data_IF_353345273915
#
_entry.id   IF_353345273915
#
_cell.length_a   1.000
_cell.length_b   1.000
_cell.length_c   1.000
_cell.angle_alpha   90.00
_cell.angle_beta   90.00
_cell.angle_gamma   90.00
#
_symmetry.space_group_name_H-M   'P 1'
#
loop_
_entity.id
_entity.type
_entity.pdbx_description
1 polymer ?
#
# COMPACT_ATOMS: atom_id res chain seq x y z
N UNK A 1 -10.00 -9.69 19.85
CA UNK A 1 -9.34 -7.93 19.03
C UNK A 1 -7.74 -8.65 19.90
N UNK A 2 -7.05 -8.59 18.45
CA UNK A 2 -5.81 -8.75 18.38
C UNK A 2 -5.51 -8.89 16.42
N UNK A 3 -5.43 -7.47 16.02
CA UNK A 3 -5.13 -7.65 14.37
C UNK A 3 -4.96 -6.40 14.17
N UNK A 4 -4.64 -5.60 15.12
CA UNK A 4 -4.62 -4.00 14.56
C UNK A 4 -2.78 -3.30 14.04
N UNK A 5 -1.88 -4.30 14.79
CA UNK A 5 -0.73 -3.31 15.48
C UNK A 5 0.62 -3.55 14.47
N UNK A 6 0.08 -4.62 12.79
CA UNK A 6 1.28 -4.37 12.17
C UNK A 6 1.52 -3.85 11.16
N UNK A 7 0.64 -2.64 11.09
CA UNK A 7 0.51 -2.02 9.97
C UNK A 7 1.22 -0.14 9.81
N UNK A 8 2.01 -0.52 11.37
CA UNK A 8 2.57 1.44 11.33
C UNK A 8 3.85 0.87 11.46
N UNK A 9 4.82 0.24 11.12
CA UNK A 9 6.12 -0.10 11.33
C UNK A 9 6.90 0.38 10.12
N UNK A 10 6.04 0.42 8.95
CA UNK A 10 6.36 0.12 7.74
C UNK A 10 6.73 2.11 6.91
N UNK A 11 6.65 2.89 7.79
CA UNK A 11 6.30 4.75 7.75
C UNK A 11 6.99 5.51 8.01
N UNK A 12 8.26 4.95 8.86
CA UNK A 12 9.48 6.04 9.37
C UNK A 12 10.59 5.24 8.81
N UNK A 13 11.28 5.50 7.22
CA UNK A 13 12.38 4.99 7.39
C UNK A 13 12.73 5.97 6.35
N UNK A 14 12.84 6.89 6.37
CA UNK A 14 13.77 8.10 5.68
C UNK A 14 14.53 8.82 6.39
N UNK A 15 15.62 9.78 6.15
CA UNK A 15 16.38 10.22 6.66
C UNK A 15 17.47 10.10 8.09
N UNK A 16 18.52 9.16 7.36
CA UNK A 16 19.88 9.58 8.08
C UNK A 16 20.75 9.23 7.22
N UNK A 17 20.93 9.75 6.28
CA UNK A 17 22.24 9.74 5.14
C UNK A 17 23.32 10.85 6.50
N UNK A 18 24.08 10.09 7.05
CA UNK A 18 25.13 10.86 7.96
C UNK A 18 26.29 11.31 6.77
N UNK A 19 26.23 12.84 6.53
CA UNK A 19 27.26 13.18 5.73
C UNK A 19 28.78 13.49 6.71
N UNK A 20 29.32 12.91 6.51
CA UNK A 20 30.69 12.68 6.99
C UNK A 20 31.39 13.81 6.21
N UNK A 21 32.13 14.49 6.55
CA UNK A 21 32.85 15.83 6.17
C UNK A 21 34.24 14.81 6.35
N UNK A 22 35.46 14.77 5.42
CA UNK A 22 36.65 15.02 6.17
C UNK A 22 37.11 16.64 5.96
N UNK A 23 37.59 17.31 7.42
CA UNK A 23 38.17 18.82 7.11
C UNK A 23 39.75 18.23 6.97
N UNK A 24 40.31 19.35 6.30
CA UNK A 24 41.78 19.41 6.22
C UNK A 24 42.35 18.44 5.89
N UNK A 25 43.56 19.46 4.86
CA UNK A 25 44.92 20.57 5.25
C UNK A 25 45.41 20.90 4.19
N UNK A 26 45.57 21.95 3.66
CA UNK A 26 45.91 22.90 2.70
C UNK A 26 47.59 22.92 3.19
N UNK A 27 48.45 22.20 2.93
CA UNK A 27 50.01 22.73 2.66
C UNK A 27 50.37 23.12 1.19
N UNK A 28 50.42 24.16 0.34
CA UNK A 28 50.77 24.77 -0.51
C UNK A 28 52.73 24.59 -0.01
N UNK A 29 53.40 23.78 -1.37
CA UNK A 29 54.61 24.40 -1.20
C UNK A 29 54.97 24.44 -3.01
N UNK A 30 54.91 25.41 -2.83
CA UNK A 30 55.81 25.95 -4.26
C UNK A 30 56.99 25.79 -4.86
N UNK A 31 57.32 24.99 -5.73
CA UNK A 31 58.69 25.30 -6.98
C UNK A 31 58.37 24.80 -7.54
N UNK A 32 58.45 26.15 -8.71
CA UNK A 32 58.16 26.42 -9.98
C UNK A 32 59.15 25.75 -10.44
N UNK A 33 58.64 24.70 -11.88
CA UNK A 33 59.61 24.28 -13.25
C UNK A 33 58.51 24.50 -13.80
N UNK A 34 58.67 25.42 -14.84
CA UNK A 34 57.83 25.65 -16.15
C UNK A 34 58.39 24.78 -16.93
N UNK A 35 57.97 22.83 -17.09
CA UNK A 35 58.18 22.73 -18.80
C UNK A 35 57.17 22.70 -19.44
N UNK A 36 57.20 23.36 -20.26
CA UNK A 36 57.10 23.23 -21.87
C UNK A 36 57.21 21.85 -22.51
N UNK A 37 55.63 21.35 -21.88
CA UNK A 37 55.39 19.90 -22.48
C UNK A 37 55.02 20.27 -24.02
N UNK A 38 56.62 19.59 -24.68
CA UNK A 38 56.89 18.98 -26.50
C UNK A 38 55.97 18.23 -26.35
N UNK A 39 54.70 18.07 -27.37
CA UNK A 39 53.72 17.10 -27.59
C UNK A 39 54.45 15.74 -28.10
N UNK A 40 55.37 14.88 -27.24
CA UNK A 40 55.15 13.77 -27.49
C UNK A 40 54.24 13.24 -28.18
N UNK A 41 54.49 11.93 -28.97
CA UNK A 41 54.33 11.64 -30.29
C UNK A 41 52.99 10.13 -29.84
N UNK A 42 52.48 10.77 -28.59
CA UNK A 42 52.32 9.36 -28.22
C UNK A 42 50.63 9.40 -27.59
N UNK A 43 50.14 10.31 -28.12
CA UNK A 43 48.27 10.36 -28.05
C UNK A 43 47.78 9.32 -28.44
N UNK A 44 46.94 8.99 -27.94
CA UNK A 44 45.70 7.68 -28.53
C UNK A 44 45.26 8.53 -29.49
N UNK A 45 45.56 7.96 -30.60
CA UNK A 45 44.78 8.63 -32.35
C UNK A 45 43.43 7.64 -32.39
N UNK A 46 42.37 7.98 -32.35
CA UNK A 46 41.43 6.83 -32.45
C UNK A 46 40.39 7.69 -34.00
N UNK A 47 40.13 6.87 -34.40
CA UNK A 47 38.92 7.16 -35.70
C UNK A 47 37.58 6.98 -35.17
N UNK A 48 36.58 7.64 -35.58
CA UNK A 48 35.11 6.94 -34.94
C UNK A 48 34.39 7.37 -36.81
N UNK A 49 33.79 6.35 -36.38
CA UNK A 49 33.13 5.50 -37.57
C UNK A 49 31.44 5.92 -37.90
N UNK A 50 31.42 5.68 -36.47
CA UNK A 50 29.82 5.68 -36.09
C UNK A 50 29.10 6.26 -35.04
N UNK A 51 28.40 7.46 -34.27
CA UNK A 51 28.20 7.36 -33.30
C UNK A 51 26.67 7.64 -32.94
N UNK A 52 26.06 6.48 -32.25
CA UNK A 52 24.67 6.68 -31.87
C UNK A 52 24.35 7.02 -30.35
N UNK A 53 23.66 8.09 -30.17
CA UNK A 53 23.44 8.85 -29.54
C UNK A 53 21.67 8.83 -29.15
N UNK A 54 21.20 8.53 -28.19
CA UNK A 54 19.85 8.66 -27.79
C UNK A 54 20.03 9.57 -26.85
N UNK A 55 18.59 10.60 -27.06
CA UNK A 55 18.57 11.34 -25.96
C UNK A 55 17.70 11.32 -25.56
N UNK A 56 17.11 11.07 -24.79
CA UNK A 56 15.97 10.27 -23.21
C UNK A 56 15.62 11.68 -22.60
N UNK A 57 14.27 12.25 -22.63
CA UNK A 57 13.94 13.09 -21.70
C UNK A 57 12.76 12.23 -20.73
N UNK A 58 12.66 12.52 -19.69
CA UNK A 58 11.97 11.89 -18.90
C UNK A 58 10.53 12.53 -18.50
N UNK A 59 9.81 12.33 -18.17
CA UNK A 59 8.24 12.53 -17.56
C UNK A 59 8.51 13.85 -16.24
N UNK A 60 9.66 13.43 -15.49
CA UNK A 60 9.95 14.14 -14.42
C UNK A 60 10.95 15.54 -14.87
N UNK A 61 11.24 15.82 -15.79
CA UNK A 61 12.43 16.63 -16.59
C UNK A 61 13.79 16.44 -16.39
N UNK A 62 14.03 15.05 -16.19
CA UNK A 62 15.61 14.51 -16.12
C UNK A 62 15.95 13.97 -17.86
N UNK A 63 17.22 14.44 -18.05
CA UNK A 63 17.51 14.41 -19.67
C UNK A 63 18.67 13.19 -19.43
N UNK A 64 18.47 12.04 -19.59
CA UNK A 64 19.00 10.43 -19.90
C UNK A 64 20.11 10.75 -21.65
N UNK A 65 21.34 10.49 -21.35
CA UNK A 65 22.06 10.39 -22.79
C UNK A 65 22.87 9.21 -23.05
N UNK A 66 22.79 8.32 -23.83
CA UNK A 66 23.29 7.13 -23.96
C UNK A 66 24.09 7.03 -25.69
N UNK A 67 25.52 7.48 -25.64
CA UNK A 67 26.46 7.65 -26.17
C UNK A 67 26.89 6.45 -27.01
N UNK A 68 26.63 5.56 -28.20
CA UNK A 68 27.20 4.22 -28.40
C UNK A 68 28.29 4.63 -29.30
N UNK A 69 29.68 4.52 -29.06
CA UNK A 69 30.89 4.69 -30.44
C UNK A 69 31.45 3.41 -30.62
N UNK A 70 31.57 3.53 -32.17
CA UNK A 70 32.11 2.99 -32.98
C UNK A 70 33.41 3.32 -33.28
N UNK A 71 34.33 2.90 -32.36
CA UNK A 71 36.15 3.24 -32.57
C UNK A 71 36.71 2.50 -33.18
N UNK A 72 38.36 2.85 -33.73
CA UNK A 72 39.51 2.54 -34.36
C UNK A 72 40.32 2.75 -34.15
N UNK A 73 41.11 2.57 -33.01
CA UNK A 73 42.62 2.50 -33.08
C UNK A 73 43.65 2.97 -34.12
N UNK A 74 43.76 4.19 -34.95
CA UNK A 74 44.29 4.69 -36.04
C UNK A 74 46.17 4.73 -35.52
N UNK A 75 46.40 4.84 -34.57
CA UNK A 75 47.77 5.26 -33.71
C UNK A 75 48.73 4.17 -33.46
N UNK A 76 49.87 4.44 -33.42
CA UNK A 76 50.73 3.29 -33.58
C UNK A 76 51.17 2.25 -32.46
N UNK A 77 49.94 2.46 -31.35
CA UNK A 77 50.24 2.08 -30.34
C UNK A 77 49.30 1.33 -29.35
N UNK A 78 48.65 0.32 -28.70
CA UNK A 78 47.64 -0.23 -27.99
C UNK A 78 47.20 0.89 -26.80
N UNK A 79 46.36 1.13 -26.72
CA UNK A 79 45.60 2.07 -25.60
C UNK A 79 44.23 1.60 -24.88
N UNK A 80 44.42 1.95 -23.86
CA UNK A 80 44.15 1.37 -22.67
C UNK A 80 42.48 2.39 -22.31
N UNK A 81 42.24 3.60 -22.98
CA UNK A 81 41.66 4.52 -22.32
C UNK A 81 41.12 5.39 -23.25
N UNK A 82 40.16 6.06 -23.16
CA UNK A 82 40.33 7.25 -24.41
C UNK A 82 38.95 7.94 -23.34
N UNK A 83 39.73 9.57 -24.10
CA UNK A 83 38.89 10.79 -22.84
C UNK A 83 37.90 11.68 -24.17
N UNK A 84 36.92 11.23 -23.91
CA UNK A 84 35.82 12.27 -24.73
C UNK A 84 35.21 13.80 -23.74
N UNK A 85 34.95 14.59 -24.39
CA UNK A 85 34.10 15.62 -23.61
C UNK A 85 32.30 15.50 -23.93
N UNK A 86 32.18 15.60 -22.82
CA UNK A 86 30.82 15.49 -22.16
C UNK A 86 29.78 17.06 -22.44
N UNK A 87 28.55 17.24 -22.85
CA UNK A 87 27.83 18.16 -22.25
C UNK A 87 28.21 18.59 -20.75
N UNK A 88 27.80 20.04 -20.46
CA UNK A 88 28.29 20.68 -19.26
C UNK A 88 26.89 20.25 -18.37
N UNK A 89 27.90 20.13 -17.23
CA UNK A 89 26.97 19.26 -16.37
C UNK A 89 26.21 18.20 -16.18
N UNK A 90 26.76 16.94 -16.92
CA UNK A 90 27.06 15.77 -17.14
C UNK A 90 27.28 15.10 -15.81
N UNK A 91 26.64 14.47 -15.25
CA UNK A 91 26.87 13.32 -14.55
C UNK A 91 26.44 11.94 -14.18
N UNK A 92 26.65 11.24 -12.79
CA UNK A 92 26.79 9.92 -13.02
C UNK A 92 27.03 8.90 -14.48
N UNK A 93 28.19 9.61 -14.85
CA UNK A 93 28.28 8.44 -16.09
C UNK A 93 29.13 6.87 -15.65
N UNK A 94 28.21 6.38 -16.81
CA UNK A 94 28.51 5.09 -17.15
C UNK A 94 29.14 4.82 -18.18
N UNK A 95 30.06 3.47 -18.34
CA UNK A 95 30.40 3.30 -19.56
C UNK A 95 30.16 1.26 -19.49
N UNK A 96 29.91 0.69 -21.08
CA UNK A 96 29.44 -0.23 -20.53
C UNK A 96 30.00 -0.98 -22.28
N UNK A 97 30.35 -2.29 -22.17
CA UNK A 97 30.57 -2.36 -23.86
C UNK A 97 29.75 -3.46 -24.29
N UNK A 98 30.08 -4.96 -24.97
CA UNK A 98 29.08 -5.47 -25.60
C UNK A 98 28.79 -6.41 -24.47
N UNK A 99 29.62 -6.93 -23.70
CA UNK A 99 29.96 -8.18 -22.74
C UNK A 99 29.55 -7.04 -21.25
N UNK A 100 29.28 -6.31 -20.76
CA UNK A 100 29.15 -5.16 -19.64
C UNK A 100 29.09 -4.27 -19.61
N UNK A 101 29.63 -4.26 -18.09
CA UNK A 101 29.85 -2.37 -17.45
C UNK A 101 31.70 -2.57 -17.36
N UNK A 102 31.96 -1.37 -17.65
CA UNK A 102 33.75 -0.84 -17.78
C UNK A 102 33.79 -0.17 -16.98
N UNK A 103 34.96 0.19 -16.42
CA UNK A 103 35.09 1.78 -16.07
C UNK A 103 35.36 2.81 -16.38
N UNK A 104 35.12 3.74 -15.66
CA UNK A 104 35.03 5.10 -16.14
C UNK A 104 34.95 5.81 -14.97
N UNK A 105 35.86 7.21 -15.47
CA UNK A 105 35.78 8.36 -14.15
C UNK A 105 35.42 9.09 -15.27
N UNK A 106 35.27 10.83 -14.48
CA UNK A 106 34.68 11.81 -14.55
C UNK A 106 35.41 13.15 -14.36
N UNK A 107 35.40 14.15 -14.62
CA UNK A 107 36.22 15.37 -14.33
C UNK A 107 35.20 16.67 -14.58
N UNK A 108 35.55 17.60 -13.68
CA UNK A 108 34.49 18.93 -14.14
C UNK A 108 35.46 19.87 -14.84
N UNK A 109 35.49 20.62 -15.46
CA UNK A 109 36.41 21.28 -16.46
C UNK A 109 36.33 22.53 -15.07
N UNK A 110 37.57 23.23 -14.74
CA UNK A 110 37.61 24.12 -13.70
C UNK A 110 36.74 25.44 -13.44
N UNK A 111 35.93 25.53 -14.59
CA UNK A 111 35.26 26.78 -14.82
C UNK A 111 33.70 25.94 -14.99
N UNK A 112 33.29 24.42 -14.41
CA UNK A 112 32.58 23.76 -14.78
C UNK A 112 31.65 23.99 -16.50
N UNK A 113 32.46 24.24 -17.36
CA UNK A 113 31.92 24.96 -18.44
C UNK A 113 31.78 23.52 -19.45
N UNK A 114 32.79 22.26 -19.03
CA UNK A 114 32.16 21.06 -19.73
C UNK A 114 33.23 19.87 -18.76
N UNK A 115 32.42 18.71 -19.30
CA UNK A 115 32.81 17.78 -17.86
C UNK A 115 33.56 17.05 -19.20
N UNK A 116 34.88 16.09 -18.76
CA UNK A 116 35.54 15.55 -19.19
C UNK A 116 35.35 13.63 -19.20
N UNK A 117 35.25 12.71 -19.82
CA UNK A 117 35.02 11.21 -18.87
C UNK A 117 36.21 10.56 -19.93
N UNK A 118 36.72 10.12 -19.01
CA UNK A 118 37.72 9.09 -19.03
C UNK A 118 37.40 7.23 -19.19
N UNK A 119 37.06 6.89 -20.15
CA UNK A 119 36.44 5.81 -20.86
C UNK A 119 37.77 4.29 -20.25
N UNK A 120 37.76 3.98 -19.37
CA UNK A 120 39.01 2.09 -19.83
C UNK A 120 38.60 1.21 -20.39
N UNK A 121 38.92 1.09 -21.52
CA UNK A 121 38.69 -0.27 -22.27
C UNK A 121 39.36 -1.49 -21.42
N UNK A 122 38.16 -3.15 -21.54
CA UNK A 122 38.04 -3.91 -20.88
C UNK A 122 39.61 -4.72 -21.05
N UNK A 123 40.06 -4.22 -22.42
CA UNK A 123 41.48 -4.57 -22.92
C UNK A 123 41.75 -4.20 -23.96
N UNK A 124 43.84 -3.89 -24.31
CA UNK A 124 44.19 -2.70 -24.56
C UNK A 124 44.02 -3.27 -26.21
N UNK A 125 43.38 -2.17 -26.67
CA UNK A 125 42.64 -1.98 -28.41
C UNK A 125 44.06 -1.73 -29.23
N UNK A 126 44.10 -3.11 -29.19
CA UNK A 126 45.41 -2.85 -30.76
C UNK A 126 45.51 -1.68 -31.70
N UNK A 127 46.58 -1.19 -32.33
CA UNK A 127 46.55 -0.76 -33.44
C UNK A 127 45.90 -1.78 -34.71
N UNK A 128 45.21 -0.18 -35.53
CA UNK A 128 43.87 -1.22 -36.50
C UNK A 128 43.08 -2.18 -36.02
N UNK A 129 42.38 -2.05 -34.50
CA UNK A 129 41.20 -2.93 -33.82
C UNK A 129 40.65 -1.60 -33.91
N UNK A 130 39.17 -2.08 -34.11
CA UNK A 130 38.00 -1.74 -33.13
C UNK A 130 37.43 -2.07 -32.40
N UNK A 131 36.82 -1.09 -31.64
CA UNK A 131 35.95 -1.40 -30.11
C UNK A 131 34.64 -0.69 -30.47
N UNK A 132 33.78 -1.46 -29.57
CA UNK A 132 32.72 -0.20 -29.34
C UNK A 132 32.08 -0.30 -28.12
N UNK A 133 31.44 0.73 -27.62
CA UNK A 133 31.48 0.73 -26.03
C UNK A 133 30.22 2.02 -25.79
N UNK A 134 29.85 2.00 -25.20
CA UNK A 134 28.63 2.95 -24.93
C UNK A 134 28.71 3.61 -23.49
N UNK A 135 28.25 4.91 -23.36
CA UNK A 135 28.66 5.92 -22.09
C UNK A 135 27.00 6.59 -22.10
N UNK A 136 26.42 6.11 -21.06
CA UNK A 136 25.00 6.60 -20.02
C UNK A 136 25.75 7.69 -19.03
N UNK A 137 25.09 8.69 -19.34
CA UNK A 137 24.99 9.54 -18.52
C UNK A 137 23.59 10.71 -18.53
N UNK A 138 23.53 11.56 -17.27
CA UNK A 138 22.24 12.71 -16.47
C UNK A 138 22.90 13.79 -16.70
N UNK A 139 21.96 14.44 -17.41
CA UNK A 139 22.30 15.76 -17.43
C UNK A 139 21.15 16.32 -16.94
N UNK A 140 21.73 18.03 -15.87
CA UNK A 140 20.66 18.50 -15.12
C UNK A 140 19.84 19.75 -16.21
N UNK A 141 18.51 19.22 -16.40
CA UNK A 141 17.27 19.83 -16.73
C UNK A 141 17.64 21.37 -16.95
N UNK A 142 17.98 21.94 -16.39
CA UNK A 142 17.87 23.51 -15.77
C UNK A 142 18.44 24.18 -16.97
N UNK A 143 19.80 23.69 -17.47
CA UNK A 143 20.96 24.33 -18.30
C UNK A 143 20.50 24.44 -20.02
N UNK A 144 19.62 22.74 -19.91
CA UNK A 144 19.34 22.53 -21.06
C UNK A 144 17.79 22.90 -21.74
N UNK A 145 16.91 22.53 -20.98
CA UNK A 145 15.62 23.08 -21.38
C UNK A 145 14.76 24.36 -20.43
N UNK A 146 14.45 25.08 -21.05
CA UNK A 146 14.21 26.35 -20.70
C UNK A 146 12.52 26.46 -21.21
N UNK A 147 11.31 27.06 -19.92
CA UNK A 147 10.52 27.20 -19.71
C UNK A 147 10.00 28.36 -20.35
N UNK A 148 8.98 28.17 -21.64
CA UNK A 148 8.99 29.92 -21.86
C UNK A 148 7.26 29.86 -22.20
N UNK A 149 6.21 28.57 -21.60
CA UNK A 149 5.16 29.39 -20.58
C UNK A 149 4.96 27.85 -20.32
N UNK A 150 4.03 27.69 -19.07
CA UNK A 150 3.22 26.72 -18.34
C UNK A 150 3.68 25.62 -18.90
N UNK A 151 2.70 25.01 -20.12
CA UNK A 151 2.98 23.51 -21.02
C UNK A 151 4.01 23.63 -21.86
N UNK A 152 4.56 24.85 -22.05
CA UNK A 152 5.66 24.71 -23.31
C UNK A 152 6.84 25.66 -23.08
N UNK A 153 8.10 24.27 -23.68
CA UNK A 153 9.29 24.26 -23.12
C UNK A 153 10.31 23.89 -24.57
N UNK A 154 11.35 24.79 -24.61
CA UNK A 154 12.17 24.97 -25.45
C UNK A 154 13.65 24.45 -25.25
N UNK A 155 14.30 23.06 -25.53
CA UNK A 155 15.12 22.63 -25.72
C UNK A 155 16.47 23.11 -26.51
N UNK A 156 17.82 23.54 -26.30
CA UNK A 156 18.41 23.82 -26.79
C UNK A 156 19.81 22.87 -26.68
N UNK A 157 20.09 22.18 -26.78
CA UNK A 157 21.37 20.76 -26.89
C UNK A 157 22.31 20.79 -27.53
N UNK A 158 23.48 20.61 -27.03
CA UNK A 158 24.60 20.56 -27.74
C UNK A 158 24.62 19.21 -28.36
N UNK A 159 24.74 18.68 -29.34
CA UNK A 159 24.62 17.09 -30.31
C UNK A 159 26.14 16.49 -30.37
N UNK A 160 26.97 17.48 -30.57
CA UNK A 160 28.40 17.20 -30.92
C UNK A 160 29.05 17.66 -30.24
N UNK A 161 30.65 16.84 -29.73
CA UNK A 161 31.09 18.12 -28.63
C UNK A 161 32.59 17.46 -29.35
N UNK A 162 33.38 18.29 -29.49
CA UNK A 162 34.82 18.07 -29.21
C UNK A 162 35.68 17.56 -28.49
N UNK A 163 35.99 15.83 -28.85
CA UNK A 163 36.55 14.98 -27.78
C UNK A 163 38.16 15.52 -28.30
N UNK A 164 39.00 15.51 -27.35
CA UNK A 164 40.17 15.26 -27.97
C UNK A 164 41.05 14.28 -27.98
N UNK A 165 40.56 13.12 -27.79
CA UNK A 165 40.89 11.63 -28.58
C UNK A 165 40.55 11.52 -30.37
N UNK A 166 39.57 12.37 -30.92
CA UNK A 166 38.97 11.78 -31.66
C UNK A 166 39.58 12.85 -32.98
N UNK A 167 40.34 12.41 -33.66
CA UNK A 167 41.34 13.13 -34.48
C UNK A 167 40.73 13.47 -35.72
N UNK A 168 39.80 12.52 -36.55
CA UNK A 168 39.00 12.35 -37.50
C UNK A 168 37.75 12.51 -37.43
N UNK A 169 37.01 13.40 -38.56
CA UNK A 169 35.87 13.81 -38.79
C UNK A 169 35.08 12.01 -38.67
N UNK A 170 33.41 12.34 -37.99
CA UNK A 170 33.05 10.99 -37.52
C UNK A 170 32.19 11.06 -38.60
N UNK A 171 32.34 9.77 -39.39
CA UNK A 171 31.38 9.31 -41.02
C UNK A 171 30.22 9.53 -40.78
N UNK A 172 29.41 9.08 -39.84
CA UNK A 172 28.12 9.08 -39.48
C UNK A 172 27.75 9.18 -38.09
N UNK A 173 26.64 9.66 -37.96
CA UNK A 173 26.11 10.24 -36.52
C UNK A 173 24.79 10.27 -36.55
N UNK A 174 24.17 9.35 -35.64
CA UNK A 174 22.66 9.14 -35.83
C UNK A 174 21.85 9.69 -34.29
N UNK A 175 21.38 10.51 -33.51
CA UNK A 175 20.62 11.45 -32.79
C UNK A 175 19.57 11.17 -33.02
N UNK A 176 18.92 10.29 -32.14
CA UNK A 176 17.51 10.03 -31.87
C UNK A 176 17.08 10.44 -30.46
N UNK A 177 15.81 11.85 -30.37
CA UNK A 177 15.72 12.15 -28.94
C UNK A 177 14.33 11.31 -28.87
N UNK A 178 13.60 11.18 -27.86
CA UNK A 178 12.86 10.93 -27.07
C UNK A 178 12.18 11.51 -26.14
N UNK A 179 11.09 11.85 -26.80
CA UNK A 179 10.31 13.18 -25.44
C UNK A 179 9.34 12.20 -24.51
N UNK A 180 9.16 13.26 -23.19
CA UNK A 180 8.44 12.65 -22.51
C UNK A 180 7.00 12.10 -22.87
N UNK A 181 6.49 11.01 -22.14
CA UNK A 181 5.00 10.74 -22.50
C UNK A 181 3.81 11.62 -22.58
N UNK A 182 2.99 12.08 -23.46
CA UNK A 182 2.26 12.97 -23.52
C UNK A 182 2.87 14.51 -24.53
N UNK A 183 3.92 14.24 -24.66
CA UNK A 183 4.57 15.16 -25.00
C UNK A 183 4.59 15.54 -26.89
N UNK A 184 3.40 16.45 -26.59
CA UNK A 184 3.44 17.45 -28.29
C UNK A 184 4.49 17.78 -28.37
N UNK A 185 5.58 17.46 -30.27
CA UNK A 185 6.34 18.12 -30.59
C UNK A 185 5.45 19.31 -32.39
N UNK A 186 5.57 20.22 -32.51
CA UNK A 186 5.45 20.42 -33.98
C UNK A 186 6.78 20.14 -34.69
N UNK A 187 6.81 19.03 -35.43
CA UNK A 187 8.14 19.30 -35.73
C UNK A 187 9.11 19.67 -36.92
N UNK A 188 8.08 20.13 -37.74
CA UNK A 188 8.43 21.95 -38.16
C UNK A 188 9.19 23.25 -37.90
N UNK A 189 9.31 22.99 -36.38
CA UNK A 189 10.11 24.39 -35.73
C UNK A 189 11.26 23.54 -35.34
N UNK A 190 11.78 22.18 -35.64
CA UNK A 190 13.02 22.09 -34.93
C UNK A 190 14.28 22.14 -35.90
N UNK A 191 14.64 22.58 -35.64
CA UNK A 191 16.43 22.83 -36.11
C UNK A 191 17.48 21.96 -35.59
N UNK A 192 18.62 21.24 -36.22
CA UNK A 192 18.22 21.21 -37.92
C UNK A 192 16.91 20.13 -38.27
N UNK A 193 16.28 19.89 -39.43
CA UNK A 193 15.06 19.18 -39.64
C UNK A 193 15.23 17.79 -39.34
N UNK A 194 14.55 16.87 -38.42
CA UNK A 194 14.38 15.33 -38.45
C UNK A 194 14.35 14.71 -39.59
N UNK A 195 15.49 13.47 -39.72
CA UNK A 195 15.40 12.81 -41.02
C UNK A 195 14.63 11.73 -40.84
N UNK A 196 13.69 11.43 -39.54
CA UNK A 196 12.40 10.51 -39.60
C UNK A 196 11.95 10.96 -38.19
N UNK A 197 10.90 10.64 -38.11
CA UNK A 197 9.95 11.09 -37.14
C UNK A 197 9.13 9.88 -37.10
N UNK A 198 9.00 9.67 -35.78
CA UNK A 198 8.00 7.98 -35.15
C UNK A 198 6.98 8.19 -33.92
N UNK A 199 5.48 8.28 -34.56
CA UNK A 199 4.44 9.03 -33.46
C UNK A 199 3.91 7.59 -32.51
N UNK A 200 4.69 7.17 -31.20
CA UNK A 200 3.82 6.08 -30.57
C UNK A 200 2.56 6.55 -30.14
N UNK A 201 1.73 5.50 -29.68
CA UNK A 201 0.38 6.19 -28.99
C UNK A 201 0.45 7.63 -27.45
N UNK A 202 1.72 6.83 -27.27
CA UNK A 202 1.73 7.90 -25.77
C UNK A 202 3.58 8.76 -25.84
N UNK A 203 4.00 8.39 -26.52
CA UNK A 203 5.24 8.96 -26.94
C UNK A 203 5.93 9.39 -28.68
N UNK A 204 6.39 10.20 -28.49
CA UNK A 204 6.95 11.23 -29.74
C UNK A 204 8.71 10.77 -29.62
N UNK A 205 9.31 10.09 -30.77
CA UNK A 205 11.02 10.13 -31.08
C UNK A 205 11.36 11.06 -32.41
N UNK A 206 12.12 11.33 -33.36
CA UNK A 206 12.73 11.99 -33.87
C UNK A 206 14.22 11.46 -34.00
N UNK A 207 14.54 11.33 -35.21
CA UNK A 207 15.62 10.89 -35.02
C UNK A 207 16.64 12.13 -36.20
N UNK A 208 17.78 12.26 -36.14
CA UNK A 208 18.64 12.96 -37.35
C UNK A 208 19.64 12.31 -37.47
N UNK A 209 19.98 12.81 -38.44
CA UNK A 209 20.76 11.84 -39.45
C UNK A 209 22.09 12.81 -40.16
N UNK A 210 23.33 12.44 -39.26
CA UNK A 210 24.45 13.81 -40.26
C UNK A 210 25.73 12.82 -40.97
N UNK A 211 26.06 13.50 -41.87
CA UNK A 211 27.15 12.20 -42.76
C UNK A 211 28.79 13.12 -42.41
N UNK A 212 29.48 12.98 -42.11
CA UNK A 212 31.04 13.30 -42.00
C UNK A 212 30.73 14.79 -41.05
N UNK A 213 30.58 14.33 -40.08
CA UNK A 213 31.00 15.41 -39.22
C UNK A 213 32.16 16.40 -38.26
N UNK A 214 32.42 17.37 -38.51
CA UNK A 214 33.51 18.09 -38.35
C UNK A 214 33.50 18.39 -36.14
N UNK A 215 34.57 17.81 -35.68
CA UNK A 215 34.57 17.76 -34.47
C UNK A 215 35.05 19.21 -33.81
N UNK A 216 35.37 20.47 -34.81
CA UNK A 216 35.25 21.42 -34.06
C UNK A 216 34.44 22.79 -35.00
N UNK A 217 33.44 21.68 -35.11
CA UNK A 217 32.08 22.98 -35.33
C UNK A 217 30.96 22.41 -34.31
N UNK A 218 30.39 23.46 -33.55
CA UNK A 218 29.29 23.58 -32.66
C UNK A 218 27.88 23.29 -33.55
N UNK A 219 27.17 21.85 -33.04
CA UNK A 219 26.03 21.36 -33.71
C UNK A 219 25.24 21.74 -32.19
N UNK A 220 24.34 21.95 -32.37
CA UNK A 220 23.04 22.40 -31.54
C UNK A 220 21.60 22.37 -32.33
N UNK A 221 20.91 21.06 -31.51
CA UNK A 221 19.36 21.14 -31.72
C UNK A 221 19.14 22.33 -30.84
N UNK A 222 17.68 22.77 -31.51
CA UNK A 222 16.85 23.29 -31.27
C UNK A 222 15.21 22.69 -31.45
N UNK A 223 14.73 23.03 -30.31
CA UNK A 223 13.17 21.82 -30.28
C UNK A 223 12.38 22.39 -29.68
N UNK A 224 10.94 23.09 -29.95
CA UNK A 224 10.08 23.47 -29.13
C UNK A 224 9.07 22.00 -28.89
N UNK A 225 8.27 22.13 -27.29
CA UNK A 225 7.14 21.10 -27.53
C UNK A 225 6.72 21.48 -25.87
N UNK A 226 5.30 20.51 -26.48
CA UNK A 226 4.46 20.86 -25.46
C UNK A 226 4.54 19.81 -24.10
N UNK A 227 4.12 20.31 -23.15
CA UNK A 227 4.20 19.29 -22.30
C UNK A 227 3.29 19.63 -20.55
N UNK A 228 2.50 18.94 -20.54
CA UNK A 228 2.11 18.95 -19.03
C UNK A 228 2.47 17.82 -18.16
N UNK A 229 2.71 18.42 -17.11
CA UNK A 229 3.10 18.06 -15.95
C UNK A 229 2.33 17.20 -15.24
N UNK A 230 0.91 17.08 -15.53
CA UNK A 230 0.00 15.95 -14.68
C UNK A 230 0.52 14.58 -15.40
N UNK A 231 0.61 14.53 -17.10
CA UNK A 231 1.44 13.21 -17.87
C UNK A 231 2.42 12.38 -16.46
N UNK A 232 3.25 13.30 -15.97
CA UNK A 232 4.51 12.24 -14.95
C UNK A 232 3.13 11.74 -13.84
N UNK A 233 2.32 11.78 -13.65
CA UNK A 233 1.06 11.23 -12.89
C UNK A 233 1.07 10.07 -13.06
N UNK A 234 0.29 9.73 -14.20
CA UNK A 234 -0.13 9.22 -15.17
C UNK A 234 0.39 7.41 -14.62
N UNK A 235 1.33 6.95 -14.53
CA UNK A 235 2.25 5.99 -14.17
C UNK A 235 1.92 5.71 -12.76
N UNK A 236 1.87 6.19 -12.22
CA UNK A 236 1.71 6.13 -10.82
C UNK A 236 0.03 6.01 -10.35
N UNK A 237 -0.94 6.61 -11.37
CA UNK A 237 -1.99 6.56 -10.75
C UNK A 237 -2.73 5.31 -11.96
N UNK A 238 -2.38 4.68 -12.88
CA UNK A 238 -2.36 3.25 -13.27
C UNK A 238 -2.12 2.15 -12.40
N UNK A 239 -0.91 2.23 -11.93
CA UNK A 239 -0.77 0.99 -10.30
C UNK A 239 -1.84 1.55 -9.55
N UNK A 240 -2.00 2.71 -9.01
CA UNK A 240 -2.85 2.86 -7.76
C UNK A 240 -4.53 2.40 -8.47
N UNK A 241 -5.19 2.26 -9.94
CA UNK A 241 -5.96 1.69 -10.34
C UNK A 241 -6.23 0.52 -10.28
N UNK A 242 -4.76 0.00 -10.22
CA UNK A 242 -4.93 -1.27 -10.63
C UNK A 242 -4.86 -2.22 -9.06
N UNK A 243 -4.72 -1.51 -7.87
CA UNK A 243 -4.49 -2.00 -6.51
C UNK A 243 -6.30 -1.91 -5.83
N UNK A 244 -6.88 -0.55 -6.68
CA UNK A 244 -8.41 -0.12 -6.10
C UNK A 244 -9.30 -1.36 -6.66
N UNK A 245 -8.76 -1.63 -8.10
CA UNK A 245 -9.22 -3.09 -8.66
C UNK A 245 -9.21 -4.13 -8.02
N UNK A 246 -8.36 -4.48 -7.80
CA UNK A 246 -8.41 -6.30 -7.12
C UNK A 246 -8.70 -5.93 -5.86
N UNK A 247 -8.23 -4.93 -4.80
CA UNK A 247 -8.99 -4.37 -3.67
C UNK A 247 -11.01 -4.62 -3.81
N UNK A 248 -11.23 -3.95 -4.67
CA UNK A 248 -12.95 -4.20 -5.32
C UNK A 248 -13.13 -5.58 -5.32
N UNK A 249 -12.48 -6.21 -6.29
CA UNK A 249 -12.99 -7.65 -6.46
C UNK A 249 -12.37 -8.62 -5.78
N UNK A 250 -11.60 -8.25 -4.84
CA UNK A 250 -11.40 -9.23 -3.55
C UNK A 250 -12.56 -9.01 -2.56
N UNK A 251 -13.32 -7.82 -2.01
CA UNK A 251 -14.41 -7.45 -1.38
C UNK A 251 -15.55 -8.22 -2.14
N UNK A 252 -15.70 -8.26 -3.37
CA UNK A 252 -17.07 -8.61 -4.49
C UNK A 252 -16.90 -10.25 -3.85
N UNK A 253 -15.44 -10.89 -3.92
CA UNK A 253 -15.75 -12.26 -3.93
C UNK A 253 -15.95 -12.31 -2.04
N UNK A 254 -15.58 -11.80 -1.22
CA UNK A 254 -16.05 -11.94 -0.15
C UNK A 254 -17.20 -11.84 -0.15
N UNK A 255 -18.01 -10.56 -0.48
CA UNK A 255 -19.78 -10.18 -0.01
C UNK A 255 -20.77 -11.50 -0.66
N UNK A 256 -19.88 -12.16 -1.99
CA UNK A 256 -20.42 -14.06 -2.68
C UNK A 256 -20.28 -14.38 -2.28
N UNK A 257 -19.02 -15.07 -0.72
CA UNK A 257 -19.13 -15.84 -0.22
C UNK A 257 -19.85 -16.12 0.81
N UNK A 258 -20.57 -15.00 1.39
CA UNK A 258 -20.78 -15.01 3.01
C UNK A 258 -22.12 -14.96 2.47
N UNK A 259 -22.80 -15.29 1.13
CA UNK A 259 -24.12 -15.72 1.57
C UNK A 259 -24.80 -16.77 2.74
N UNK A 260 -25.37 -16.30 3.49
CA UNK A 260 -26.48 -17.17 4.20
C UNK A 260 -26.56 -18.23 3.87
N UNK A 261 -26.42 -19.18 4.98
CA UNK A 261 -26.27 -20.66 4.58
C UNK A 261 -28.07 -20.90 4.39
N UNK A 262 -28.72 -21.72 3.91
CA UNK A 262 -30.03 -21.96 3.42
C UNK A 262 -30.45 -22.58 4.36
N UNK A 263 -31.84 -22.00 5.19
CA UNK A 263 -32.11 -22.81 6.01
C UNK A 263 -32.19 -23.88 6.61
N UNK A 264 -31.64 -24.39 6.80
CA UNK A 264 -31.49 -25.84 7.56
C UNK A 264 -33.12 -26.13 7.98
N UNK A 265 -33.69 -27.37 7.70
CA UNK A 265 -35.15 -27.96 8.15
C UNK A 265 -35.08 -28.08 9.69
N UNK A 266 -35.76 -27.69 9.96
CA UNK A 266 -35.99 -26.97 11.44
C UNK A 266 -36.29 -28.49 12.10
N UNK A 267 -35.71 -28.92 13.19
CA UNK A 267 -35.95 -30.20 14.24
C UNK A 267 -36.81 -30.01 15.28
N UNK A 268 -37.85 -30.02 14.81
CA UNK A 268 -39.30 -29.47 15.32
C UNK A 268 -39.11 -30.77 16.60
N UNK A 269 -38.72 -31.16 16.71
CA UNK A 269 -38.24 -32.36 18.38
C UNK A 269 -37.70 -31.50 18.86
N UNK A 270 -36.63 -30.57 18.86
CA UNK A 270 -36.07 -30.03 19.93
C UNK A 270 -37.16 -28.57 20.18
N UNK A 271 -37.92 -28.09 19.36
CA UNK A 271 -38.87 -27.37 19.85
C UNK A 271 -39.73 -27.68 21.09
N UNK A 272 -39.79 -28.83 20.70
CA UNK A 272 -41.05 -29.74 21.55
C UNK A 272 -40.65 -30.04 22.59
N UNK A 273 -39.36 -30.61 23.01
CA UNK A 273 -38.48 -30.84 24.11
C UNK A 273 -38.38 -30.06 24.99
N UNK A 274 -37.90 -28.55 24.46
CA UNK A 274 -38.24 -27.07 25.12
C UNK A 274 -38.98 -26.66 25.59
N UNK A 275 -39.94 -26.49 24.97
CA UNK A 275 -41.66 -26.43 25.65
C UNK A 275 -42.16 -27.07 26.49
N UNK A 276 -41.89 -28.15 26.72
CA UNK A 276 -42.45 -29.54 27.67
C UNK A 276 -41.99 -29.11 28.44
N UNK A 277 -40.77 -29.03 29.14
CA UNK A 277 -39.79 -28.93 29.86
C UNK A 277 -39.86 -27.54 30.41
N UNK A 278 -40.26 -27.03 29.68
CA UNK A 278 -40.39 -25.53 30.46
C UNK A 278 -41.64 -25.19 31.09
N UNK A 279 -43.02 -25.71 30.80
CA UNK A 279 -44.48 -26.24 30.97
C UNK A 279 -44.29 -26.77 32.57
N UNK A 280 -43.15 -27.84 32.57
CA UNK A 280 -43.03 -28.67 33.78
C UNK A 280 -42.34 -27.70 34.97
N UNK A 281 -41.38 -27.11 34.35
CA UNK A 281 -40.91 -26.42 35.36
C UNK A 281 -42.21 -25.09 35.83
N UNK A 282 -42.83 -24.25 34.90
CA UNK A 282 -44.17 -23.31 35.59
C UNK A 282 -45.11 -24.55 36.69
N UNK A 283 -45.35 -25.58 36.14
CA UNK A 283 -45.84 -26.69 37.15
C UNK A 283 -45.14 -26.55 38.06
N UNK A 284 -43.95 -26.98 38.54
CA UNK A 284 -43.22 -27.30 39.73
C UNK A 284 -42.89 -26.13 40.37
N UNK A 285 -43.02 -24.90 40.02
CA UNK A 285 -42.94 -23.41 40.37
C UNK A 285 -44.14 -23.53 41.40
N UNK A 286 -45.28 -23.22 40.57
CA UNK A 286 -46.70 -23.34 40.87
C UNK A 286 -47.24 -23.97 41.87
N UNK A 287 -46.54 -25.38 42.08
CA UNK A 287 -46.49 -26.27 43.18
C UNK A 287 -45.89 -26.22 44.32
N UNK A 288 -44.65 -25.24 44.48
CA UNK A 288 -43.74 -24.98 45.30
C UNK A 288 -44.84 -23.75 46.09
N UNK A 289 -45.18 -22.61 45.00
CA UNK A 289 -45.98 -21.77 46.13
C UNK A 289 -47.01 -22.16 46.49
N UNK A 290 -47.87 -22.94 46.33
CA UNK A 290 -49.42 -23.80 47.10
C UNK A 290 -48.51 -24.40 47.98
N UNK A 291 -47.38 -24.81 47.72
CA UNK A 291 -46.76 -25.42 49.36
C UNK A 291 -46.56 -24.27 50.62
N UNK A 292 -46.03 -23.63 49.99
CA UNK A 292 -45.45 -22.17 50.52
C UNK A 292 -47.17 -21.74 51.30
N UNK A 293 -47.92 -22.12 50.82
CA UNK A 293 -49.32 -21.02 51.25
C UNK A 293 -49.92 -21.75 51.72
N UNK A 294 -49.97 -23.17 52.02
CA UNK A 294 -50.30 -23.79 52.69
C UNK A 294 -49.77 -24.45 53.99
N UNK A 295 -48.00 -23.96 53.74
CA UNK A 295 -47.28 -24.05 55.11
C UNK A 295 -47.64 -22.87 56.12
N UNK A 296 -47.95 -21.67 55.11
CA UNK A 296 -48.22 -20.15 56.03
C UNK A 296 -49.51 -20.41 56.65
N UNK A 297 -50.38 -21.16 55.87
CA UNK A 297 -51.86 -21.19 56.92
C UNK A 297 -51.78 -22.06 57.69
N UNK A 298 -50.63 -22.93 57.96
CA UNK A 298 -50.33 -23.91 59.37
C UNK A 298 -51.24 -25.04 58.49
N UNK A 299 -51.48 -25.77 57.03
CA UNK A 299 -52.41 -26.64 56.73
C UNK A 299 -51.39 -28.15 56.88
N UNK A 300 -49.72 -27.51 56.47
CA UNK A 300 -48.73 -28.51 56.48
C UNK A 300 -47.96 -28.21 57.59
N UNK A 301 -47.43 -29.32 58.17
CA UNK A 301 -46.10 -29.56 59.01
C UNK A 301 -44.73 -28.76 58.29
N UNK A 302 -44.31 -27.81 58.99
CA UNK A 302 -43.15 -27.63 58.85
C UNK A 302 -41.66 -28.76 58.42
N UNK A 303 -41.45 -29.81 58.69
CA UNK A 303 -40.76 -30.55 57.94
C UNK A 303 -41.29 -31.47 56.91
N UNK A 304 -42.33 -31.12 56.40
CA UNK A 304 -43.06 -32.15 55.48
C UNK A 304 -43.09 -31.16 54.11
N UNK A 305 -43.00 -29.69 54.52
CA UNK A 305 -43.31 -28.44 53.49
C UNK A 305 -41.36 -28.55 53.12
N UNK A 306 -40.69 -28.29 54.27
CA UNK A 306 -38.71 -28.55 53.77
C UNK A 306 -38.88 -30.43 52.72
N UNK A 307 -39.67 -30.72 53.10
CA UNK A 307 -39.04 -32.39 52.34
C UNK A 307 -39.68 -32.27 51.29
N UNK A 308 -40.78 -31.92 51.21
CA UNK A 308 -41.51 -31.77 49.63
C UNK A 308 -40.99 -30.97 48.83
N UNK A 309 -40.61 -29.63 49.29
CA UNK A 309 -39.86 -28.38 48.61
C UNK A 309 -38.36 -28.55 48.45
N UNK A 310 -37.72 -29.08 48.93
CA UNK A 310 -36.39 -29.86 48.46
C UNK A 310 -36.39 -30.78 47.06
N UNK A 311 -37.12 -31.32 47.51
CA UNK A 311 -37.73 -32.32 45.84
C UNK A 311 -37.51 -31.50 44.67
N UNK A 312 -38.91 -30.66 45.02
CA UNK A 312 -39.11 -29.90 44.07
C UNK A 312 -37.97 -28.77 43.48
N UNK A 313 -37.52 -28.04 44.20
CA UNK A 313 -36.28 -27.08 43.80
C UNK A 313 -35.14 -28.01 43.56
N UNK A 314 -34.89 -29.48 43.71
CA UNK A 314 -33.83 -30.33 43.12
C UNK A 314 -34.31 -30.68 41.47
N UNK A 315 -35.61 -30.74 41.93
CA UNK A 315 -35.86 -30.87 39.91
C UNK A 315 -35.77 -29.68 39.27
N UNK A 316 -36.78 -28.38 39.79
CA UNK A 316 -36.12 -26.87 38.91
C UNK A 316 -34.69 -26.90 38.68
N UNK A 317 -33.41 -27.58 39.58
CA UNK A 317 -32.43 -27.02 39.30
C UNK A 317 -31.79 -28.24 38.06
N UNK A 318 -32.00 -29.29 38.11
CA UNK A 318 -31.96 -30.09 36.87
C UNK A 318 -32.54 -29.70 35.99
N UNK A 319 -34.14 -29.19 35.90
CA UNK A 319 -34.40 -28.86 34.82
C UNK A 319 -33.91 -27.56 34.05
N UNK A 320 -33.21 -26.80 34.95
CA UNK A 320 -32.90 -25.32 34.43
C UNK A 320 -31.43 -25.36 33.69
N UNK A 321 -30.69 -26.69 34.10
CA UNK A 321 -29.82 -27.10 33.71
C UNK A 321 -29.72 -27.57 31.83
N UNK A 322 -30.99 -28.65 31.78
CA UNK A 322 -31.55 -28.94 30.71
C UNK A 322 -32.49 -27.98 29.43
N UNK A 323 -32.81 -27.44 29.84
CA UNK A 323 -33.08 -25.64 29.30
C UNK A 323 -31.89 -25.40 29.10
N UNK A 324 -30.83 -24.74 29.96
CA UNK A 324 -29.82 -24.49 29.16
C UNK A 324 -28.72 -25.06 27.91
N UNK A 325 -29.09 -26.59 27.62
CA UNK A 325 -28.62 -27.03 26.87
C UNK A 325 -29.32 -26.81 25.50
N UNK A 326 -30.78 -26.49 25.81
CA UNK A 326 -31.70 -26.65 24.79
C UNK A 326 -31.78 -25.28 24.41
N UNK A 327 -31.55 -23.83 25.40
CA UNK A 327 -31.47 -22.68 24.78
C UNK A 327 -30.19 -22.28 24.11
N UNK A 328 -29.14 -23.26 23.89
CA UNK A 328 -27.93 -23.23 22.90
C UNK A 328 -27.94 -23.86 21.46
N UNK A 329 -28.61 -24.85 21.61
CA UNK A 329 -29.21 -25.43 20.55
C UNK A 329 -29.90 -25.07 19.86
N UNK A 330 -30.99 -24.14 20.35
CA UNK A 330 -31.92 -23.41 19.41
C UNK A 330 -31.99 -22.04 18.67
N UNK A 331 -30.74 -21.42 19.64
CA UNK A 331 -29.64 -20.04 19.58
C UNK A 331 -29.22 -20.16 18.16
N UNK A 332 -28.35 -21.92 18.26
CA UNK A 332 -27.42 -22.27 16.59
C UNK A 332 -28.53 -22.38 14.98
N UNK A 333 -29.71 -22.81 15.53
CA UNK A 333 -30.96 -22.66 14.62
C UNK A 333 -31.05 -21.87 13.83
N UNK A 334 -31.00 -20.07 14.32
CA UNK A 334 -31.27 -19.31 13.65
C UNK A 334 -32.06 -18.30 14.45
N UNK A 335 -31.38 -16.81 13.78
CA UNK A 335 -31.61 -15.59 14.19
C UNK A 335 -32.91 -15.48 14.89
N UNK A 336 -34.41 -15.97 14.81
CA UNK A 336 -35.87 -15.45 14.78
C UNK A 336 -35.71 -16.32 16.14
N UNK A 337 -35.18 -17.69 16.13
CA UNK A 337 -35.16 -18.01 17.72
C UNK A 337 -33.85 -17.41 18.81
N UNK A 338 -32.82 -17.45 17.98
CA UNK A 338 -31.92 -16.24 19.21
C UNK A 338 -32.56 -15.52 20.31
N UNK A 339 -33.22 -14.38 19.27
CA UNK A 339 -33.98 -13.38 19.23
C UNK A 339 -35.35 -13.74 20.29
N UNK A 340 -36.01 -14.77 20.15
CA UNK A 340 -36.90 -15.41 21.12
C UNK A 340 -36.20 -16.00 22.72
N UNK A 341 -35.20 -16.96 22.65
CA UNK A 341 -34.87 -17.19 23.35
C UNK A 341 -34.00 -15.90 24.73
N UNK A 342 -33.43 -15.02 23.50
CA UNK A 342 -32.53 -13.86 24.24
C UNK A 342 -33.68 -13.32 25.26
N UNK A 343 -34.88 -13.33 24.74
CA UNK A 343 -36.34 -12.56 25.44
C UNK A 343 -36.51 -12.82 27.01
N UNK A 344 -36.39 -14.07 27.05
CA UNK A 344 -36.72 -15.24 27.77
C UNK A 344 -35.22 -15.62 28.64
N UNK A 345 -34.52 -15.26 28.64
CA UNK A 345 -32.92 -15.20 29.15
C UNK A 345 -33.14 -13.68 29.92
N UNK A 346 -33.41 -12.60 29.64
CA UNK A 346 -33.55 -11.29 30.05
C UNK A 346 -34.58 -11.78 30.82
N UNK A 347 -35.96 -11.76 30.91
CA UNK A 347 -36.83 -11.72 31.90
C UNK A 347 -36.65 -12.71 33.23
N UNK A 348 -36.14 -14.06 32.60
CA UNK A 348 -35.30 -15.06 33.95
C UNK A 348 -34.69 -14.16 34.50
N UNK A 349 -33.30 -13.54 33.80
CA UNK A 349 -32.85 -12.93 34.90
C UNK A 349 -32.80 -11.96 35.76
N UNK A 350 -34.19 -11.33 35.33
CA UNK A 350 -34.72 -10.24 35.91
C UNK A 350 -35.49 -10.94 37.31
N UNK A 351 -35.98 -12.04 37.23
CA UNK A 351 -37.21 -12.65 38.30
C UNK A 351 -36.18 -12.72 39.74
N UNK A 352 -35.38 -13.10 39.86
CA UNK A 352 -34.25 -13.51 40.91
C UNK A 352 -33.84 -12.28 41.85
N UNK A 353 -33.72 -11.10 40.71
CA UNK A 353 -33.51 -9.56 41.08
C UNK A 353 -34.45 -9.34 42.17
N UNK A 354 -35.82 -9.13 41.39
CA UNK A 354 -37.02 -8.60 42.11
C UNK A 354 -37.50 -9.13 43.09
N UNK A 355 -37.41 -10.49 42.98
CA UNK A 355 -37.25 -11.41 44.20
C UNK A 355 -36.54 -10.96 45.80
N UNK A 356 -35.03 -10.68 45.07
CA UNK A 356 -34.56 -10.19 46.11
C UNK A 356 -34.75 -8.96 46.95
N UNK A 357 -35.65 -7.92 45.99
CA UNK A 357 -35.47 -6.57 46.58
C UNK A 357 -36.78 -6.91 46.91
N UNK A 358 -38.13 -7.74 47.09
CA UNK A 358 -39.16 -7.72 47.50
C UNK A 358 -39.02 -8.52 49.18
N UNK A 359 -38.19 -9.07 49.28
CA UNK A 359 -37.86 -9.79 50.51
C UNK A 359 -36.95 -9.22 51.25
N UNK A 360 -35.78 -8.69 50.93
CA UNK A 360 -35.49 -7.08 51.37
C UNK A 360 -36.38 -5.80 51.83
N UNK A 361 -37.32 -5.58 51.07
CA UNK A 361 -38.47 -5.07 51.59
C UNK A 361 -39.36 -5.32 52.61
N UNK A 362 -39.86 -6.45 52.36
CA UNK A 362 -40.24 -7.24 54.26
C UNK A 362 -39.52 -7.37 54.89
N UNK A 363 -38.16 -7.56 55.00
CA UNK A 363 -37.42 -7.70 56.27
C UNK A 363 -37.29 -5.97 56.68
N UNK A 364 -37.47 -4.95 55.40
CA UNK A 364 -37.08 -3.80 56.20
C UNK A 364 -38.83 -3.50 56.70
N UNK A 365 -39.56 -3.56 56.33
CA UNK A 365 -41.44 -3.39 56.54
C UNK A 365 -41.29 -4.66 58.35
N UNK A 366 -40.61 -5.44 58.43
CA UNK A 366 -40.29 -6.30 59.96
C UNK A 366 -39.97 -5.93 60.69
N UNK A 367 -38.91 -4.95 60.04
CA UNK A 367 -38.37 -4.03 61.30
C UNK A 367 -38.16 -3.19 61.23
N UNK A 368 -39.72 -2.49 61.16
CA UNK A 368 -40.38 -1.14 60.94
C UNK A 368 -39.53 -0.12 60.85
N UNK A 369 -38.46 -0.37 59.95
CA UNK A 369 -37.53 1.07 59.30
C UNK A 369 -38.60 1.41 57.55
N UNK A 370 -39.89 0.93 57.44
CA UNK A 370 -40.38 1.68 56.49
C UNK A 370 -41.63 1.75 56.80
N UNK A 371 -42.54 2.29 56.18
CA UNK A 371 -44.40 3.03 56.69
C UNK A 371 -44.96 1.75 55.53
N UNK A 372 -45.92 1.46 56.15
CA UNK A 372 -46.86 1.03 55.89
C UNK A 372 -47.67 1.15 54.35
N UNK A 373 -47.38 2.05 54.09
CA UNK A 373 -48.00 2.92 53.01
C UNK A 373 -46.98 2.32 51.84
N UNK A 374 -45.22 2.97 52.04
CA UNK A 374 -44.26 2.58 51.59
C UNK A 374 -44.20 1.10 50.67
N UNK A 375 -44.59 0.33 51.88
CA UNK A 375 -44.62 -1.06 51.74
C UNK A 375 -45.44 -1.65 50.58
N UNK A 376 -46.78 -1.04 51.05
CA UNK A 376 -48.07 -1.42 50.01
C UNK A 376 -47.57 -0.96 48.30
N UNK A 377 -46.53 0.49 48.46
CA UNK A 377 -46.56 1.11 47.48
C UNK A 377 -45.51 0.34 46.29
N UNK A 378 -44.46 -0.21 47.09
CA UNK A 378 -43.33 -0.66 46.22
C UNK A 378 -43.64 -2.01 46.31
N UNK A 379 -44.65 -2.93 47.16
CA UNK A 379 -44.24 -4.09 47.39
C UNK A 379 -45.68 -4.50 45.70
N UNK A 380 -46.43 -3.75 45.62
CA UNK A 380 -47.18 -3.39 44.35
C UNK A 380 -46.62 -3.35 43.25
N UNK A 381 -45.53 -2.50 43.16
CA UNK A 381 -44.55 -2.60 42.22
C UNK A 381 -43.72 -3.74 41.65
N UNK A 382 -42.81 -4.21 42.94
CA UNK A 382 -42.20 -5.34 42.79
C UNK A 382 -42.97 -6.62 42.21
N UNK A 383 -44.18 -6.54 42.60
CA UNK A 383 -44.90 -7.90 42.18
C UNK A 383 -45.20 -7.58 40.67
N UNK A 384 -46.02 -6.54 40.37
CA UNK A 384 -46.10 -5.77 38.92
C UNK A 384 -44.80 -6.17 37.83
N UNK A 385 -44.00 -6.03 38.49
CA UNK A 385 -42.47 -6.38 37.84
C UNK A 385 -42.48 -8.20 37.39
N UNK A 386 -42.72 -8.70 38.83
CA UNK A 386 -42.43 -10.15 38.48
C UNK A 386 -44.09 -10.99 37.67
N UNK A 387 -44.87 -10.38 37.52
CA UNK A 387 -46.02 -10.26 36.61
C UNK A 387 -45.80 -10.42 35.49
N UNK A 388 -44.77 -9.33 35.05
CA UNK A 388 -44.19 -8.86 33.77
C UNK A 388 -43.49 -9.69 33.08
N UNK A 389 -42.46 -10.17 33.82
CA UNK A 389 -41.30 -10.95 33.31
C UNK A 389 -42.24 -12.46 33.22
N UNK A 390 -42.93 -12.69 34.25
CA UNK A 390 -43.70 -13.52 33.63
C UNK A 390 -44.79 -13.77 32.53
N UNK A 391 -45.29 -12.85 32.04
CA UNK A 391 -46.01 -12.80 31.01
C UNK A 391 -45.48 -12.65 29.75
N UNK A 392 -44.05 -12.23 29.61
CA UNK A 392 -42.89 -12.13 28.75
C UNK A 392 -42.50 -13.52 28.05
N UNK A 393 -42.07 -14.20 29.70
CA UNK A 393 -41.73 -15.44 29.54
C UNK A 393 -43.20 -16.97 28.78
N UNK A 394 -43.91 -16.82 29.33
CA UNK A 394 -45.68 -17.11 28.63
C UNK A 394 -45.49 -17.17 26.91
N UNK A 395 -45.77 -15.77 26.96
CA UNK A 395 -45.58 -15.12 25.84
C UNK A 395 -44.80 -16.04 24.46
N UNK A 396 -43.64 -15.85 24.75
CA UNK A 396 -42.62 -16.21 24.13
C UNK A 396 -43.00 -17.65 23.79
N UNK A 397 -42.87 -18.85 25.05
CA UNK A 397 -43.35 -19.89 25.21
C UNK A 397 -44.55 -20.33 24.01
N UNK A 398 -45.62 -19.64 24.44
CA UNK A 398 -46.93 -19.59 22.77
C UNK A 398 -46.27 -19.57 21.50
N UNK A 399 -45.39 -18.38 20.98
CA UNK A 399 -45.32 -18.09 20.17
C UNK A 399 -44.32 -19.08 19.50
N UNK A 400 -43.44 -19.64 20.63
CA UNK A 400 -42.79 -20.98 19.95
C UNK A 400 -43.39 -22.64 19.64
N UNK A 401 -44.43 -22.34 20.46
CA UNK A 401 -45.51 -23.46 20.40
C UNK A 401 -46.63 -23.84 18.57
N UNK A 402 -46.67 -22.21 18.69
CA UNK A 402 -47.33 -21.79 17.28
C UNK A 402 -46.42 -21.88 15.86
N UNK A 403 -45.29 -22.21 16.51
CA UNK A 403 -44.39 -22.60 15.32
C UNK A 403 -43.78 -24.04 14.86
N UNK A 404 -44.62 -24.55 16.06
CA UNK A 404 -44.71 -26.13 15.34
C UNK A 404 -45.53 -26.96 15.22
N UNK A 405 -46.90 -25.67 15.25
CA UNK A 405 -48.16 -26.28 15.08
C UNK A 405 -47.88 -26.04 13.11
#
# INVERSE_FOLDING_TARGET
>A
MRKATVLYTFLIFSLVSLVILPASASKNLATGHSQVMIASSADPMFKCSKVERVVAIDPWGSIHVSDTYYIKNVGSYSSYSITLALPNGAQNVTASDLVGPISSSYKFSSDSASTTAIVDFRYPIQPQESYIFTIGYNIPTKIYITQVRWDFYNIKFPLILNSPDLIAPIESVIITVILPEGAECDFSTISPSPTQVKRGALQQEFSLTFQRVNLGQSYSLTADYRYNLFWATFRPFLWLGLIIVTVFAANMVRRTKLAPPPPMPIPSTRIYDFVEKYDEKIALVAELESLERKAAAGKIPKHEYKRRGRIIEARISTLDKELGELKKILKAIGPRFADAIGKIEVAEAELPTVRRDLAQLEAQYRAGKISKEAFDRLGREYQKRIDRARTVIDKVIIELREEIR
#
